data_IF_088256667098
#
_entry.id   IF_088256667098
#
_cell.length_a   1.000
_cell.length_b   1.000
_cell.length_c   1.000
_cell.angle_alpha   90.00
_cell.angle_beta   90.00
_cell.angle_gamma   90.00
#
_symmetry.space_group_name_H-M   'P 1'
#
loop_
_entity.id
_entity.type
_entity.pdbx_description
1 polymer ?
#
# COMPACT_ATOMS: atom_id res chain seq x y z
N UNK A 1 -10.96 11.55 19.78
CA UNK A 1 -10.25 11.26 18.75
C UNK A 1 -8.72 10.92 18.98
N UNK A 2 -8.79 9.18 19.04
CA UNK A 2 -7.46 9.21 18.75
C UNK A 2 -6.51 9.70 17.55
N UNK A 3 -4.95 10.31 18.00
CA UNK A 3 -4.38 10.57 17.61
C UNK A 3 -3.93 9.61 16.79
N UNK A 4 -3.59 9.33 15.66
CA UNK A 4 -2.82 7.78 14.97
C UNK A 4 -1.54 8.38 14.93
N UNK A 5 -0.79 7.86 16.26
CA UNK A 5 0.04 8.25 16.36
C UNK A 5 1.06 6.32 16.13
N UNK A 6 1.85 7.11 15.14
CA UNK A 6 3.44 5.69 14.47
C UNK A 6 4.11 6.02 15.76
N UNK A 7 4.26 4.59 16.75
CA UNK A 7 5.15 4.55 17.51
C UNK A 7 6.34 3.13 16.95
N UNK A 8 7.53 3.83 17.64
CA UNK A 8 8.26 2.03 17.39
C UNK A 8 7.72 1.07 17.72
N UNK A 9 6.85 1.05 18.44
CA UNK A 9 6.33 -0.67 18.87
C UNK A 9 4.78 -0.92 17.65
N UNK A 10 4.23 0.17 17.15
CA UNK A 10 3.62 -0.30 16.07
C UNK A 10 4.10 -0.10 14.89
N UNK A 11 5.16 0.38 14.42
CA UNK A 11 6.32 0.47 12.65
C UNK A 11 7.19 -0.18 13.15
N UNK A 12 7.40 -1.21 11.77
CA UNK A 12 8.61 -1.27 11.09
C UNK A 12 9.13 -0.31 10.12
N UNK A 13 10.58 0.09 10.48
CA UNK A 13 10.73 1.17 9.23
C UNK A 13 11.04 0.25 7.87
N UNK A 14 11.42 -1.18 8.03
CA UNK A 14 11.43 -1.73 6.42
C UNK A 14 9.96 -1.64 5.96
N UNK A 15 9.12 -1.30 6.14
CA UNK A 15 7.72 -1.13 5.38
C UNK A 15 7.71 0.00 4.69
N UNK A 16 8.45 1.03 4.69
CA UNK A 16 8.88 2.24 3.69
C UNK A 16 9.53 1.63 2.47
N UNK A 17 8.72 2.26 1.38
CA UNK A 17 8.69 1.53 0.15
C UNK A 17 10.55 2.37 -0.17
N UNK A 18 11.19 1.69 -0.74
CA UNK A 18 12.95 2.53 -1.82
C UNK A 18 12.23 3.34 -2.21
N UNK A 19 13.39 4.52 -1.64
CA UNK A 19 13.01 5.69 -2.17
C UNK A 19 12.23 7.11 -2.25
N UNK A 20 11.24 5.98 -1.22
CA UNK A 20 9.86 7.20 -0.67
C UNK A 20 10.66 8.53 0.08
N UNK A 21 10.33 9.38 -0.47
CA UNK A 21 10.84 10.68 0.49
C UNK A 21 10.45 10.54 2.02
N UNK A 22 11.22 11.31 2.66
CA UNK A 22 11.14 11.50 4.51
C UNK A 22 10.91 13.02 4.35
N UNK A 23 10.74 13.74 5.54
CA UNK A 23 10.65 14.77 5.95
C UNK A 23 10.86 15.01 7.02
N UNK A 24 12.13 16.22 7.37
CA UNK A 24 12.84 16.60 8.51
C UNK A 24 12.28 18.07 8.78
N UNK A 25 11.06 18.59 8.32
CA UNK A 25 10.99 20.16 8.08
C UNK A 25 10.25 20.49 9.78
N UNK A 26 11.28 20.41 10.76
CA UNK A 26 10.21 20.67 11.95
C UNK A 26 9.54 21.82 12.47
N UNK A 27 9.65 22.54 11.52
CA UNK A 27 8.63 23.97 11.37
C UNK A 27 7.50 23.83 10.80
N UNK A 28 7.23 22.46 10.12
CA UNK A 28 6.00 22.56 9.66
C UNK A 28 4.65 22.48 10.67
N UNK A 29 3.46 23.19 10.10
CA UNK A 29 2.73 23.33 10.63
C UNK A 29 1.34 21.64 10.60
N UNK A 30 1.68 20.57 9.42
CA UNK A 30 1.30 19.70 9.20
C UNK A 30 2.09 18.88 9.79
N UNK A 31 3.04 18.94 9.89
CA UNK A 31 4.32 17.45 10.71
C UNK A 31 3.62 16.47 11.36
N UNK A 32 2.41 16.67 12.16
CA UNK A 32 2.21 16.02 13.40
C UNK A 32 0.90 14.93 12.52
N UNK A 33 0.62 15.36 11.78
CA UNK A 33 -0.52 14.41 10.70
C UNK A 33 0.49 14.04 9.12
N UNK A 34 1.50 14.29 9.01
CA UNK A 34 2.22 13.93 7.94
C UNK A 34 3.09 12.62 8.13
N UNK A 35 2.63 11.59 7.46
CA UNK A 35 3.36 10.51 7.41
C UNK A 35 4.89 10.27 7.15
N UNK A 36 5.29 11.26 5.93
CA UNK A 36 6.96 11.62 5.55
C UNK A 36 7.51 12.51 7.54
N UNK A 37 7.32 12.86 7.61
CA UNK A 37 7.74 13.37 9.20
C UNK A 37 7.69 12.30 10.37
N UNK A 38 6.40 11.82 10.34
CA UNK A 38 6.12 10.79 11.73
C UNK A 38 7.70 9.42 11.52
N UNK A 39 7.38 9.05 10.04
CA UNK A 39 8.33 7.98 9.39
C UNK A 39 9.69 8.42 9.83
N UNK A 40 10.34 9.64 9.52
CA UNK A 40 11.51 9.66 9.27
C UNK A 40 12.31 9.74 11.19
N UNK A 41 11.37 10.56 12.14
CA UNK A 41 11.38 10.55 13.22
C UNK A 41 11.66 8.72 13.70
N UNK A 42 11.14 7.78 13.37
CA UNK A 42 11.75 6.41 13.24
C UNK A 42 12.48 5.42 12.65
N UNK A 43 13.76 6.56 12.01
CA UNK A 43 14.81 6.17 11.07
C UNK A 43 15.52 5.20 12.01
N UNK A 44 16.13 3.78 11.36
CA UNK A 44 17.17 3.35 11.81
C UNK A 44 18.35 4.13 12.36
N UNK A 45 19.10 3.77 13.39
CA UNK A 45 20.57 4.96 13.43
C UNK A 45 21.10 4.81 12.41
N UNK A 46 21.39 3.47 11.74
CA UNK A 46 22.63 3.36 10.77
C UNK A 46 22.10 4.11 9.57
N UNK A 47 20.59 4.37 9.47
CA UNK A 47 20.26 5.03 8.30
C UNK A 47 20.73 6.44 8.09
N UNK A 48 21.67 6.97 7.67
CA UNK A 48 22.55 8.04 7.31
C UNK A 48 22.39 9.33 5.58
N UNK A 49 21.16 8.06 5.06
CA UNK A 49 20.97 8.96 3.57
C UNK A 49 19.59 8.40 3.11
N UNK A 50 19.11 9.18 2.80
CA UNK A 50 17.78 8.78 1.68
C UNK A 50 17.17 9.95 1.08
N UNK A 51 15.93 9.75 0.01
CA UNK A 51 15.51 10.90 -0.29
C UNK A 51 14.66 11.75 0.54
N UNK A 52 14.32 12.99 0.41
CA UNK A 52 13.83 13.85 1.76
C UNK A 52 12.92 14.82 0.80
N UNK A 53 12.21 15.51 1.50
CA UNK A 53 11.31 16.45 0.50
C UNK A 53 12.11 17.93 1.77
N UNK A 54 12.28 18.67 0.11
CA UNK A 54 13.22 19.48 0.62
C UNK A 54 12.69 21.04 1.25
N UNK A 55 13.76 21.42 2.39
CA UNK A 55 13.00 22.98 3.15
C UNK A 55 11.91 24.66 2.16
N UNK A 56 12.77 23.88 0.94
CA UNK A 56 11.96 24.99 0.17
C UNK A 56 10.98 24.55 -0.30
N UNK A 57 10.34 23.81 0.18
CA UNK A 57 8.76 23.02 0.36
C UNK A 57 7.97 24.35 1.02
N UNK A 58 8.94 25.11 1.66
CA UNK A 58 7.67 25.82 2.73
C UNK A 58 7.41 26.99 2.09
N UNK A 59 7.84 27.79 1.14
CA UNK A 59 7.68 28.90 -0.12
C UNK A 59 6.39 28.37 0.06
N UNK A 60 6.09 27.46 -0.39
CA UNK A 60 4.82 27.24 -0.89
C UNK A 60 3.26 27.46 -0.08
N UNK A 61 2.20 27.52 -0.54
CA UNK A 61 1.14 27.55 -0.09
C UNK A 61 0.83 26.05 0.66
N UNK A 62 1.13 25.12 -0.57
CA UNK A 62 0.10 23.83 -0.05
C UNK A 62 1.71 23.12 0.17
N UNK A 63 2.10 22.11 0.78
CA UNK A 63 2.67 20.86 0.07
C UNK A 63 2.57 19.84 0.09
N UNK A 64 2.45 19.88 -1.47
CA UNK A 64 2.42 18.59 -2.60
C UNK A 64 2.93 17.53 -2.33
N UNK A 65 3.62 16.95 -1.22
CA UNK A 65 4.35 16.02 -0.69
C UNK A 65 3.77 15.57 0.93
N UNK A 66 2.54 16.15 1.10
CA UNK A 66 1.72 15.61 2.32
C UNK A 66 1.28 14.18 2.18
N UNK A 67 1.64 13.66 3.07
CA UNK A 67 1.03 12.03 3.05
C UNK A 67 -0.05 11.72 4.28
N UNK A 68 -1.23 11.50 4.19
CA UNK A 68 -1.77 11.57 5.72
C UNK A 68 -1.39 9.96 6.13
N UNK A 69 -1.25 10.11 7.72
CA UNK A 69 -1.08 8.79 8.01
C UNK A 69 -2.42 7.74 7.66
N UNK A 70 -2.44 6.83 7.37
CA UNK A 70 -3.57 6.09 6.92
C UNK A 70 -3.41 4.91 7.13
N UNK A 71 -3.96 3.87 7.78
CA UNK A 71 -4.12 2.10 8.01
C UNK A 71 -5.08 1.86 7.07
N UNK A 72 -5.00 1.08 5.94
CA UNK A 72 -5.55 -0.17 5.45
C UNK A 72 -5.53 -1.39 5.46
N UNK A 73 -6.34 -2.11 5.57
CA UNK A 73 -6.83 -3.10 5.32
C UNK A 73 -6.36 -4.00 4.12
N UNK A 74 -5.13 -4.23 3.77
CA UNK A 74 -4.46 -4.95 3.03
C UNK A 74 -4.57 -6.63 2.67
N UNK A 75 -5.04 -6.95 1.62
CA UNK A 75 -5.29 -8.58 1.32
C UNK A 75 -3.59 -9.24 0.98
N UNK A 76 -3.39 -10.66 1.52
CA UNK A 76 -2.31 -11.10 1.65
C UNK A 76 -2.28 -12.61 1.15
N UNK A 77 -2.23 -12.39 -0.83
CA UNK A 77 -2.36 -13.63 -1.78
C UNK A 77 -3.64 -13.54 -1.77
N UNK A 78 -3.50 -14.64 -3.08
CA UNK A 78 -4.96 -15.08 -3.39
C UNK A 78 -4.58 -16.55 -4.31
N UNK A 79 -3.93 -17.50 -3.43
CA UNK A 79 -4.20 -18.59 -3.94
C UNK A 79 -5.41 -19.52 -4.69
N UNK A 80 -6.21 -18.83 -3.64
CA UNK A 80 -7.60 -19.80 -3.81
C UNK A 80 -8.83 -19.09 -4.95
N UNK A 81 -8.58 -17.76 -5.11
CA UNK A 81 -9.74 -16.97 -6.21
C UNK A 81 -10.36 -17.64 -6.81
N UNK A 82 -9.96 -18.72 -8.06
CA UNK A 82 -9.99 -19.41 -8.76
C UNK A 82 -10.41 -21.00 -8.69
N UNK A 83 -10.41 -21.19 -7.37
CA UNK A 83 -10.91 -22.05 -7.04
C UNK A 83 -12.68 -22.83 -7.48
N UNK A 84 -13.42 -21.79 -7.11
CA UNK A 84 -15.05 -21.70 -7.44
C UNK A 84 -15.41 -21.65 -9.12
N UNK A 85 -14.10 -20.83 -9.96
CA UNK A 85 -14.63 -20.27 -11.02
C UNK A 85 -14.52 -21.94 -12.16
N UNK A 86 -15.58 -21.10 -13.12
CA UNK A 86 -15.24 -22.77 -14.40
C UNK A 86 -14.66 -22.42 -15.08
N UNK A 87 -14.00 -23.77 -15.11
CA UNK A 87 -12.25 -23.75 -16.51
C UNK A 87 -12.49 -22.94 -17.98
N UNK A 88 -13.56 -22.49 -18.59
CA UNK A 88 -13.92 -21.70 -19.09
C UNK A 88 -13.66 -20.32 -18.98
N UNK A 89 -13.88 -19.83 -17.57
CA UNK A 89 -13.30 -18.37 -17.61
C UNK A 89 -12.18 -18.48 -17.14
N UNK A 90 -11.59 -19.32 -16.38
CA UNK A 90 -10.09 -19.39 -15.82
C UNK A 90 -8.76 -18.59 -16.09
N UNK A 91 -8.88 -19.04 -18.03
CA UNK A 91 -7.63 -18.38 -18.32
C UNK A 91 -7.63 -17.12 -18.89
N UNK A 92 -8.79 -16.59 -18.90
CA UNK A 92 -9.34 -15.13 -19.49
C UNK A 92 -9.19 -14.34 -18.28
N UNK A 93 -9.77 -14.86 -17.05
CA UNK A 93 -9.75 -14.14 -16.04
C UNK A 93 -8.37 -13.52 -15.16
N UNK A 94 -7.57 -15.11 -15.33
CA UNK A 94 -6.12 -14.44 -15.10
C UNK A 94 -5.33 -13.83 -15.46
N UNK A 95 -5.64 -13.93 -16.95
CA UNK A 95 -5.07 -13.09 -18.00
C UNK A 95 -5.33 -11.49 -17.51
N UNK A 96 -6.75 -11.21 -17.21
CA UNK A 96 -6.92 -9.67 -17.12
C UNK A 96 -5.97 -9.07 -15.05
N UNK A 97 -6.35 -10.15 -14.69
CA UNK A 97 -5.77 -9.91 -13.50
C UNK A 97 -3.84 -9.98 -13.51
N UNK A 98 -3.05 -10.37 -14.49
CA UNK A 98 -2.01 -10.27 -14.88
C UNK A 98 -1.63 -9.32 -15.32
N UNK A 99 -2.57 -8.66 -16.38
CA UNK A 99 -2.22 -7.45 -17.04
C UNK A 99 -2.24 -6.10 -15.79
N UNK A 100 -3.68 -6.23 -15.15
CA UNK A 100 -4.22 -5.74 -14.06
C UNK A 100 -2.34 -5.01 -12.94
N UNK A 101 -2.17 -6.28 -12.47
CA UNK A 101 -1.05 -5.96 -11.83
C UNK A 101 0.32 -5.72 -12.03
N UNK A 102 0.77 -5.76 -13.49
CA UNK A 102 1.98 -5.25 -14.46
C UNK A 102 2.30 -6.27 -14.42
N UNK A 103 2.06 -7.52 -15.08
CA UNK A 103 2.69 -8.45 -15.30
C UNK A 103 2.95 -10.11 -14.87
N UNK A 104 3.46 -11.23 -15.54
CA UNK A 104 3.36 -12.13 -14.39
C UNK A 104 4.19 -12.49 -13.47
N UNK A 105 5.34 -11.87 -13.33
CA UNK A 105 6.36 -12.28 -12.32
C UNK A 105 5.86 -11.35 -10.97
N UNK A 106 4.92 -9.85 -11.21
CA UNK A 106 4.19 -9.11 -10.25
C UNK A 106 2.64 -10.08 -9.88
N UNK A 107 2.46 -10.64 -10.88
CA UNK A 107 0.97 -11.22 -10.56
C UNK A 107 1.62 -12.43 -9.25
N UNK A 108 2.54 -13.13 -9.28
CA UNK A 108 3.27 -14.06 -8.44
C UNK A 108 3.58 -13.58 -6.88
N UNK A 109 4.48 -12.54 -7.19
CA UNK A 109 4.00 -12.11 -5.83
C UNK A 109 3.25 -11.15 -4.92
N UNK A 110 1.76 -10.99 -5.76
CA UNK A 110 0.46 -10.88 -4.95
C UNK A 110 0.12 -12.04 -4.61
N UNK A 111 0.12 -13.17 -5.36
CA UNK A 111 -0.80 -14.27 -5.41
C UNK A 111 -0.04 -14.94 -3.84
N UNK A 112 1.20 -14.90 -4.47
CA UNK A 112 1.97 -15.32 -2.81
C UNK A 112 2.09 -15.22 -1.78
N UNK A 113 1.21 -13.61 -1.38
CA UNK A 113 1.28 -12.88 -0.37
C UNK A 113 2.89 -11.90 -0.23
N UNK A 114 3.80 -11.84 -1.14
CA UNK A 114 4.81 -11.39 -1.19
C UNK A 114 5.23 -9.87 -1.47
N UNK A 115 4.06 -9.50 -2.08
CA UNK A 115 2.80 -8.16 -2.38
C UNK A 115 2.03 -8.10 -1.87
N UNK A 116 1.50 -6.66 -1.50
CA UNK A 116 0.20 -6.64 -0.43
C UNK A 116 -1.20 -6.04 -1.38
N UNK A 117 -2.10 -6.37 -1.64
CA UNK A 117 -2.44 -5.93 -2.24
C UNK A 117 -4.14 -4.52 -1.72
N UNK A 118 -3.70 -3.43 -2.38
CA UNK A 118 -4.43 -2.30 -1.40
C UNK A 118 -5.93 -2.50 -1.64
N UNK A 119 -6.84 -1.91 -1.03
CA UNK A 119 -8.24 -1.89 -0.92
C UNK A 119 -8.55 -1.83 -2.52
N UNK A 120 -8.31 -0.53 -3.69
CA UNK A 120 -8.20 -0.34 -4.24
C UNK A 120 -8.23 -1.64 -5.35
N UNK A 121 -7.05 -2.20 -5.53
CA UNK A 121 -6.98 -3.30 -6.34
C UNK A 121 -7.99 -4.68 -5.81
N UNK A 122 -8.12 -4.85 -4.75
CA UNK A 122 -9.08 -5.62 -4.04
C UNK A 122 -10.71 -5.28 -4.66
N UNK A 123 -10.74 -4.16 -4.79
CA UNK A 123 -12.14 -4.24 -5.31
C UNK A 123 -12.26 -4.58 -6.94
N UNK A 124 -11.04 -3.78 -7.43
CA UNK A 124 -10.86 -4.42 -8.83
C UNK A 124 -11.32 -5.85 -9.43
N UNK A 125 -10.77 -5.98 -8.76
CA UNK A 125 -10.66 -7.91 -8.68
C UNK A 125 -12.13 -8.26 -8.62
N UNK A 126 -12.65 -7.71 -7.38
CA UNK A 126 -14.27 -8.05 -6.89
C UNK A 126 -15.22 -7.68 -8.03
N UNK A 127 -14.68 -6.78 -8.80
CA UNK A 127 -15.12 -6.15 -9.69
C UNK A 127 -15.16 -7.12 -11.17
N UNK A 128 -14.36 -7.48 -11.17
CA UNK A 128 -14.06 -8.58 -12.93
C UNK A 128 -14.86 -9.78 -12.51
N UNK A 129 -14.67 -9.99 -11.17
CA UNK A 129 -15.56 -11.56 -11.06
C UNK A 129 -17.26 -11.06 -11.01
N UNK A 130 -17.65 -10.03 -10.90
CA UNK A 130 -18.85 -9.73 -11.09
C UNK A 130 -19.45 -9.80 -12.32
N UNK A 131 -18.19 -9.14 -12.99
CA UNK A 131 -18.49 -8.88 -14.69
C UNK A 131 -18.56 -10.56 -15.39
N UNK A 132 -17.64 -11.77 -15.02
CA UNK A 132 -18.02 -12.96 -15.26
C UNK A 132 -19.16 -14.01 -14.49
N UNK A 133 -19.72 -12.94 -14.05
CA UNK A 133 -21.01 -13.49 -13.18
C UNK A 133 -21.29 -14.30 -11.79
N UNK A 134 -19.65 -13.97 -11.08
CA UNK A 134 -19.42 -14.64 -9.39
C UNK A 134 -20.17 -13.21 -8.68
N UNK A 135 -20.83 -13.70 -7.87
CA UNK A 135 -21.85 -12.72 -7.02
C UNK A 135 -21.33 -13.05 -5.66
N UNK A 136 -20.53 -13.87 -5.45
CA UNK A 136 -19.99 -14.31 -4.17
C UNK A 136 -18.89 -13.35 -3.75
N UNK A 137 -18.48 -13.12 -2.50
CA UNK A 137 -17.65 -12.14 -1.87
C UNK A 137 -16.40 -12.54 -2.65
N UNK A 138 -15.63 -12.32 -3.18
CA UNK A 138 -13.84 -12.82 -3.19
C UNK A 138 -13.25 -12.87 -1.81
N UNK A 139 -12.40 -14.00 -1.32
CA UNK A 139 -12.16 -13.51 -0.08
C UNK A 139 -10.49 -14.28 -0.70
N UNK A 140 -9.51 -13.49 -0.05
CA UNK A 140 -8.19 -13.44 0.09
C UNK A 140 -7.36 -14.63 0.93
N UNK A 141 -6.44 -15.18 0.65
CA UNK A 141 -5.66 -15.94 2.06
C UNK A 141 -5.69 -15.23 3.07
N UNK A 142 -5.11 -14.16 2.95
CA UNK A 142 -5.37 -13.61 4.57
C UNK A 142 -5.39 -12.11 4.30
N UNK A 143 -5.45 -11.36 5.19
CA UNK A 143 -5.27 -9.96 5.12
C UNK A 143 -4.76 -9.08 6.69
N UNK A 144 -4.38 -8.27 6.53
CA UNK A 144 -3.43 -7.37 7.57
C UNK A 144 -3.29 -5.71 7.47
N UNK A 145 -3.61 -5.35 8.77
CA UNK A 145 -3.56 -3.74 8.71
C UNK A 145 -2.17 -3.29 8.12
N UNK A 146 -1.95 -2.35 7.36
CA UNK A 146 -0.78 -1.91 7.20
C UNK A 146 -1.07 0.10 7.07
N UNK A 147 0.00 0.63 7.10
CA UNK A 147 0.30 2.05 7.05
C UNK A 147 -0.01 1.80 4.94
N UNK A 148 -0.05 2.88 4.95
CA UNK A 148 -0.15 3.30 2.88
C UNK A 148 0.84 4.60 2.90
N UNK A 149 1.50 3.81 1.88
CA UNK A 149 2.43 4.83 1.78
C UNK A 149 2.46 5.25 -0.07
N UNK A 150 2.03 6.49 -0.09
CA UNK A 150 1.67 6.87 -1.54
C UNK A 150 2.69 8.00 -1.94
N UNK A 151 2.48 8.10 -3.35
CA UNK A 151 3.68 9.20 -4.08
C UNK A 151 2.33 10.03 -4.39
#
# INVERSE_FOLDING_TARGET
MERNSITKESFNFSQVPYNWALCYISECSRKDECMRYQVCKLAPVGLTRNNCVLPTIMNKKECPHFAPIQVVHAAVGFSRIFAEVKEKHHAAMRREIVGYLGGGGTFYRYRNGKRLLMPEQQEWITKMFLRYGYTEEVVFDNYKDVYRFDD
#
